data_IF_550564518875
#
_entry.id   IF_550564518875
#
_cell.length_a   1.000
_cell.length_b   1.000
_cell.length_c   1.000
_cell.angle_alpha   90.00
_cell.angle_beta   90.00
_cell.angle_gamma   90.00
#
_symmetry.space_group_name_H-M   'P 1'
#
loop_
_entity.id
_entity.type
_entity.pdbx_description
1 polymer ?
#
# COMPACT_ATOMS: atom_id res chain seq x y z
N UNK A 1 5.82 15.45 -0.93
CA UNK A 1 5.20 14.84 -2.01
C UNK A 1 5.18 13.52 -2.67
N UNK A 2 3.86 12.92 -2.90
CA UNK A 2 3.60 11.17 -2.88
C UNK A 2 4.42 10.71 -3.55
N UNK A 3 5.40 11.35 -4.87
CA UNK A 3 6.51 10.70 -5.16
C UNK A 3 7.92 9.83 -4.54
N UNK A 4 7.60 10.46 -3.42
CA UNK A 4 9.17 10.04 -2.66
C UNK A 4 8.62 8.50 -1.87
N UNK A 5 7.09 8.65 -1.36
CA UNK A 5 6.56 7.75 -0.88
C UNK A 5 6.38 6.44 -1.74
N UNK A 6 5.97 6.68 -3.11
CA UNK A 6 6.04 5.40 -3.98
C UNK A 6 7.46 5.35 -4.08
N UNK A 7 8.44 5.84 -4.22
CA UNK A 7 10.03 5.48 -4.55
C UNK A 7 10.36 4.75 -3.41
N UNK A 8 9.98 4.96 -2.37
CA UNK A 8 10.48 4.00 -1.00
C UNK A 8 9.77 2.46 -0.93
N UNK A 9 8.64 2.71 -1.44
CA UNK A 9 7.50 1.79 -1.04
C UNK A 9 7.99 0.12 -2.71
N UNK A 10 8.89 0.91 -4.10
CA UNK A 10 9.11 0.49 -4.99
C UNK A 10 10.86 -0.55 -4.39
N UNK A 11 11.10 0.02 -3.21
CA UNK A 11 12.74 -0.58 -3.07
C UNK A 11 12.62 -1.56 -2.23
N UNK A 12 11.34 -1.38 -0.98
CA UNK A 12 11.35 -2.35 0.06
C UNK A 12 10.45 -3.66 -0.80
N UNK A 13 9.26 -3.19 -1.31
CA UNK A 13 8.32 -4.67 -2.00
C UNK A 13 8.23 -4.47 -3.12
N UNK A 14 8.24 -6.08 -4.19
CA UNK A 14 7.66 -6.60 -5.13
C UNK A 14 5.84 -6.52 -4.71
N UNK A 15 5.87 -5.34 -6.17
CA UNK A 15 4.03 -5.08 -5.92
C UNK A 15 3.67 -6.62 -6.94
N UNK A 16 2.58 -6.73 -6.78
CA UNK A 16 1.53 -8.03 -7.59
C UNK A 16 0.68 -7.71 -7.77
N UNK A 17 0.21 -8.41 -8.15
CA UNK A 17 -1.78 -8.64 -8.61
C UNK A 17 -2.77 -7.70 -7.74
N UNK A 18 -3.73 -6.88 -7.81
CA UNK A 18 -4.44 -6.74 -7.36
C UNK A 18 -5.58 -7.81 -6.65
N UNK A 19 -5.18 -7.79 -5.26
CA UNK A 19 -6.14 -9.03 -4.91
C UNK A 19 -8.07 -8.35 -4.60
N UNK A 20 -8.27 -7.07 -4.11
CA UNK A 20 -9.50 -6.86 -3.81
C UNK A 20 -9.76 -5.22 -4.16
N UNK A 21 -10.76 -4.50 -4.49
CA UNK A 21 -11.04 -2.80 -4.49
C UNK A 21 -12.41 -2.95 -4.05
N UNK A 22 -12.88 -1.84 -3.04
CA UNK A 22 -14.09 -1.54 -2.86
C UNK A 22 -13.86 0.18 -1.92
N UNK A 23 -14.80 0.08 -1.33
CA UNK A 23 -14.92 1.29 -0.41
C UNK A 23 -13.79 1.08 1.06
N UNK A 24 -13.35 0.53 1.24
CA UNK A 24 -12.09 -0.16 1.86
C UNK A 24 -10.33 0.71 0.92
N UNK A 25 -10.75 1.10 -0.24
CA UNK A 25 -9.50 1.54 -1.07
C UNK A 25 -9.40 -0.03 -2.45
N UNK A 26 -7.77 0.01 -2.34
CA UNK A 26 -7.39 -1.24 -3.33
C UNK A 26 -6.56 -1.93 -2.51
N UNK A 27 -6.20 -3.37 -2.25
CA UNK A 27 -5.11 -4.20 -1.84
C UNK A 27 -4.59 -5.02 -2.74
N UNK A 28 -3.32 -4.93 -3.03
CA UNK A 28 -2.42 -5.91 -3.81
C UNK A 28 -1.41 -6.59 -2.53
N UNK A 29 -1.03 -7.65 -3.61
CA UNK A 29 -0.53 -8.88 -3.07
C UNK A 29 1.06 -7.95 -3.28
N UNK A 30 1.92 -8.11 -2.47
CA UNK A 30 3.01 -8.13 -2.91
C UNK A 30 4.61 -9.07 -1.72
N UNK A 31 5.52 -8.99 -2.08
CA UNK A 31 6.64 -9.58 -1.59
C UNK A 31 7.90 -8.53 -0.65
N UNK A 32 7.80 -8.73 1.07
CA UNK A 32 9.09 -7.79 1.13
C UNK A 32 10.16 -8.21 0.86
N UNK A 33 11.01 -7.10 0.27
CA UNK A 33 12.42 -7.75 -0.72
C UNK A 33 13.50 -8.51 0.24
N UNK A 34 13.48 -8.41 1.50
CA UNK A 34 14.28 -8.14 2.30
C UNK A 34 14.36 -9.69 3.20
N UNK A 35 13.22 -9.89 3.38
CA UNK A 35 12.57 -11.88 4.01
C UNK A 35 11.93 -12.50 3.11
N UNK A 36 11.63 -12.42 1.69
CA UNK A 36 10.57 -12.79 0.67
C UNK A 36 9.66 -12.63 1.39
N UNK A 37 8.92 -12.17 2.48
CA UNK A 37 7.87 -12.57 3.26
C UNK A 37 6.39 -12.01 2.33
N UNK A 38 5.24 -12.73 1.72
CA UNK A 38 4.58 -12.13 1.32
C UNK A 38 3.43 -11.60 2.35
N UNK A 39 2.79 -10.35 1.72
CA UNK A 39 2.38 -9.00 2.30
C UNK A 39 1.38 -8.81 1.42
N UNK A 40 0.10 -8.01 2.40
CA UNK A 40 -0.50 -6.87 1.23
C UNK A 40 -0.77 -5.30 1.14
N UNK A 41 -0.10 -5.08 0.35
CA UNK A 41 -0.32 -3.67 0.34
C UNK A 41 -1.59 -3.07 0.39
N UNK A 42 -1.90 -1.88 1.20
CA UNK A 42 -3.84 -1.58 1.33
C UNK A 42 -3.19 0.09 0.49
N UNK A 43 -3.95 0.18 -0.28
CA UNK A 43 -3.78 1.87 -0.80
C UNK A 43 -5.17 2.40 -0.66
N UNK A 44 -4.67 3.44 0.38
CA UNK A 44 -6.69 4.21 0.35
C UNK A 44 -5.96 6.13 0.09
N UNK A 45 -7.25 6.09 -1.08
CA UNK A 45 -6.81 7.95 -1.36
C UNK A 45 -7.07 8.43 -0.49
N UNK A 46 -6.23 9.88 -0.28
CA UNK A 46 -6.47 10.74 0.75
C UNK A 46 -7.29 11.28 0.45
N UNK A 47 -8.64 11.72 -0.08
CA UNK A 47 -9.35 11.97 0.15
C UNK A 47 -10.29 11.36 0.45
N UNK A 48 -10.28 10.04 0.31
CA UNK A 48 -11.54 8.90 1.40
C UNK A 48 -11.18 9.07 2.50
N UNK A 49 -10.04 9.38 3.25
CA UNK A 49 -9.71 9.24 4.44
C UNK A 49 -10.79 10.29 5.03
N UNK A 50 -11.80 9.92 5.96
CA UNK A 50 -12.91 10.82 6.54
C UNK A 50 -12.26 11.11 8.15
N UNK A 51 -11.73 10.19 8.71
CA UNK A 51 -10.90 10.72 10.16
C UNK A 51 -9.93 10.14 10.14
N UNK A 52 -9.10 11.39 10.74
CA UNK A 52 -7.29 11.00 11.70
C UNK A 52 -7.73 11.28 12.47
N UNK A 53 -6.87 9.74 13.37
CA UNK A 53 -6.22 10.10 14.70
C UNK A 53 -6.05 11.30 14.81
N UNK A 54 -6.01 11.40 15.96
CA UNK A 54 -4.80 12.42 16.75
C UNK A 54 -4.05 11.79 17.38
N UNK A 55 -2.34 12.06 17.83
CA UNK A 55 -1.34 11.27 18.33
C UNK A 55 -1.12 11.65 20.01
#
# INVERSE_FOLDING_TARGET
>A
PAGRARQGLKEQYRVGALLGRGGFGSVFAASRLSDSAPVAIKRVPRNCVRHWGEL
#
